data_IF_803374778987
#
_entry.id   IF_803374778987
#
_cell.length_a   1.000
_cell.length_b   1.000
_cell.length_c   1.000
_cell.angle_alpha   90.00
_cell.angle_beta   90.00
_cell.angle_gamma   90.00
#
_symmetry.space_group_name_H-M   'P 1'
#
loop_
_entity.id
_entity.type
_entity.pdbx_description
1 polymer ?
#
# COMPACT_ATOMS: atom_id res chain seq x y z
N UNK A 1 23.41 -8.30 1.57
CA UNK A 1 21.80 -8.44 1.11
C UNK A 1 20.77 -8.09 1.55
N UNK A 2 20.22 -6.91 0.52
CA UNK A 2 19.12 -6.16 0.93
C UNK A 2 18.22 -6.15 0.01
N UNK A 3 16.77 -6.32 0.18
CA UNK A 3 15.87 -6.64 1.27
C UNK A 3 14.20 -7.39 0.95
N UNK A 4 13.84 -7.32 1.97
CA UNK A 4 13.24 -8.41 2.33
C UNK A 4 11.51 -7.41 1.62
N UNK A 5 11.84 -7.34 0.35
CA UNK A 5 10.29 -7.02 -0.78
C UNK A 5 9.27 -7.60 0.41
N UNK A 6 8.50 -6.81 1.66
CA UNK A 6 7.47 -7.73 2.53
C UNK A 6 6.29 -8.57 1.43
N UNK A 7 6.26 -9.83 1.31
CA UNK A 7 5.77 -11.21 0.81
C UNK A 7 4.16 -10.52 0.41
N UNK A 8 3.47 -10.96 -0.74
CA UNK A 8 2.50 -10.39 -0.99
C UNK A 8 1.22 -10.37 0.08
N UNK A 9 1.18 -11.72 0.60
CA UNK A 9 -0.07 -11.72 1.47
C UNK A 9 0.80 -11.36 3.08
N UNK A 10 1.88 -11.08 3.19
CA UNK A 10 2.25 -10.34 4.21
C UNK A 10 1.58 -8.81 4.11
N UNK A 11 2.01 -8.17 3.28
CA UNK A 11 1.43 -7.29 2.50
C UNK A 11 -0.21 -6.82 2.81
N UNK A 12 -1.10 -7.97 2.47
CA UNK A 12 -2.74 -7.93 2.46
C UNK A 12 -3.10 -8.07 3.81
N UNK A 13 -2.08 -9.06 4.54
CA UNK A 13 -2.26 -9.17 6.29
C UNK A 13 -2.31 -7.36 7.10
N UNK A 14 -1.03 -7.17 6.58
CA UNK A 14 -0.42 -5.56 7.36
C UNK A 14 -1.78 -4.78 6.60
N UNK A 15 -1.99 -4.40 5.84
CA UNK A 15 -2.94 -3.56 5.11
C UNK A 15 -4.08 -3.79 5.57
N UNK A 16 -4.76 -4.95 5.65
CA UNK A 16 -6.33 -5.32 6.30
C UNK A 16 -6.00 -5.04 7.71
N UNK A 17 -5.26 -5.17 8.91
CA UNK A 17 -4.60 -4.57 9.92
C UNK A 17 -4.48 -3.57 10.55
N UNK A 18 -4.59 -2.34 9.68
CA UNK A 18 -3.96 -1.29 9.69
C UNK A 18 -5.23 -0.09 10.09
N UNK A 19 -5.07 1.24 10.25
CA UNK A 19 -6.16 1.40 10.52
C UNK A 19 -7.27 1.76 9.48
N UNK A 20 -6.55 2.06 8.54
CA UNK A 20 -7.42 2.20 7.03
C UNK A 20 -7.99 0.21 6.68
N UNK A 21 -7.75 -0.54 7.35
CA UNK A 21 -7.94 -1.88 6.84
C UNK A 21 -9.06 -2.09 6.37
N UNK A 22 -10.09 -1.70 6.84
CA UNK A 22 -11.61 -2.08 6.84
C UNK A 22 -11.96 -0.80 5.10
N UNK A 23 -11.36 0.26 4.81
CA UNK A 23 -11.38 0.72 3.51
C UNK A 23 -10.26 -0.43 2.65
N UNK A 24 -9.38 -0.88 2.82
CA UNK A 24 -8.30 -1.52 2.10
C UNK A 24 -9.59 -2.82 1.59
N UNK A 25 -9.95 -3.55 2.78
CA UNK A 25 -10.70 -4.54 2.35
C UNK A 25 -12.15 -4.69 2.29
N UNK A 26 -12.57 -3.44 1.73
CA UNK A 26 -13.73 -2.85 1.04
C UNK A 26 -13.71 -3.32 -0.26
N UNK A 27 -12.03 -1.89 -0.64
CA UNK A 27 -11.77 -1.86 -2.36
C UNK A 27 -11.40 -3.27 -2.71
N UNK A 28 -10.22 -3.96 -1.36
CA UNK A 28 -9.82 -5.68 -2.08
C UNK A 28 -11.17 -6.11 -2.33
N UNK A 29 -12.12 -6.12 -2.35
CA UNK A 29 -13.18 -7.27 -2.61
C UNK A 29 -13.96 -6.72 -3.85
N UNK A 30 -13.74 -5.66 -4.32
CA UNK A 30 -14.20 -4.61 -5.21
C UNK A 30 -15.20 -3.88 -5.45
N UNK A 31 -15.53 -3.65 -3.75
CA UNK A 31 -16.78 -2.50 -3.17
C UNK A 31 -16.13 -1.03 -3.67
N UNK A 32 -16.46 -0.49 -4.57
CA UNK A 32 -16.40 1.03 -4.99
C UNK A 32 -17.71 1.79 -4.17
N UNK A 33 -18.13 1.51 -2.97
CA UNK A 33 -19.09 2.00 -2.51
C UNK A 33 -18.30 3.17 -1.72
N UNK A 34 -18.86 4.24 -1.89
CA UNK A 34 -18.37 5.64 -1.77
C UNK A 34 -17.64 6.99 -2.50
N UNK A 35 -16.80 6.13 -4.12
CA UNK A 35 -16.11 6.98 -4.86
C UNK A 35 -17.06 6.87 -5.95
N UNK A 36 -16.79 8.28 -6.62
CA UNK A 36 -17.44 8.68 -7.56
C UNK A 36 -17.43 7.80 -8.86
N UNK A 37 -16.18 7.14 -9.23
CA UNK A 37 -15.47 6.63 -10.15
C UNK A 37 -14.96 4.90 -9.65
N UNK A 38 -15.29 4.15 -10.95
CA UNK A 38 -14.35 3.13 -10.61
C UNK A 38 -12.67 3.14 -10.54
N UNK A 39 -12.47 4.67 -11.52
CA UNK A 39 -11.35 4.87 -11.43
C UNK A 39 -10.19 5.08 -10.53
N UNK A 40 -10.96 5.94 -9.67
CA UNK A 40 -10.78 6.20 -8.00
C UNK A 40 -10.50 5.39 -7.31
N UNK A 41 -11.28 4.49 -7.57
CA UNK A 41 -11.38 2.85 -6.38
C UNK A 41 -10.21 2.48 -6.82
N UNK A 42 -9.78 2.29 -8.10
CA UNK A 42 -8.49 1.78 -8.93
C UNK A 42 -7.53 2.41 -7.85
N UNK A 43 -7.18 3.91 -8.29
CA UNK A 43 -6.21 4.71 -7.79
C UNK A 43 -5.99 4.23 -6.31
N UNK A 44 -7.26 4.46 -5.55
CA UNK A 44 -7.01 4.49 -4.19
C UNK A 44 -6.49 2.89 -3.52
N UNK A 45 -6.67 1.54 -4.40
CA UNK A 45 -6.06 0.80 -3.88
C UNK A 45 -4.73 0.73 -4.43
N UNK A 46 -4.18 1.23 -5.24
CA UNK A 46 -3.39 1.46 -5.89
C UNK A 46 -2.50 1.95 -5.23
N UNK A 47 -2.82 2.87 -4.42
CA UNK A 47 -1.96 4.24 -3.68
C UNK A 47 -1.84 3.60 -2.10
N UNK A 48 -2.47 2.69 -1.58
CA UNK A 48 -2.82 1.82 -0.45
C UNK A 48 -1.05 0.17 -0.86
N UNK A 49 -1.63 -0.30 -1.94
CA UNK A 49 -0.32 -1.05 -2.15
C UNK A 49 1.17 -0.14 -2.40
N UNK A 50 1.06 1.25 -2.79
CA UNK A 50 2.56 1.84 -2.82
C UNK A 50 2.84 1.28 -1.96
N UNK A 51 2.03 2.34 -1.49
CA UNK A 51 2.80 2.64 0.47
C UNK A 51 3.18 1.09 0.97
N UNK A 52 2.80 -0.17 0.84
CA UNK A 52 3.06 -1.18 1.38
C UNK A 52 4.14 -2.08 0.74
N UNK A 53 4.01 -1.79 -0.12
CA UNK A 53 5.39 -2.62 -1.25
C UNK A 53 6.28 -1.81 -1.67
N UNK A 54 6.17 -0.64 -0.69
CA UNK A 54 7.42 0.86 -1.69
C UNK A 54 6.93 0.91 -2.90
N UNK A 55 6.65 1.18 -3.46
CA UNK A 55 6.37 1.46 -4.96
C UNK A 55 6.79 0.36 -5.91
N UNK A 56 6.79 -0.98 -5.58
CA UNK A 56 6.86 -1.87 -6.25
C UNK A 56 6.18 -2.04 -7.42
N UNK A 57 6.13 -1.87 -8.44
CA UNK A 57 5.11 -1.47 -9.81
C UNK A 57 4.70 -3.29 -10.06
N UNK A 58 5.83 -4.44 -10.21
CA UNK A 58 5.44 -5.82 -10.18
C UNK A 58 4.64 -6.66 -8.95
N UNK A 59 4.77 -5.64 -8.43
CA UNK A 59 4.44 -6.50 -6.78
C UNK A 59 2.55 -6.06 -6.96
N UNK A 60 2.83 -4.89 -7.23
CA UNK A 60 1.32 -3.81 -6.90
C UNK A 60 0.55 -4.62 -8.51
N UNK A 61 0.83 -4.64 -9.56
CA UNK A 61 0.00 -5.23 -10.74
C UNK A 61 -0.06 -6.71 -9.79
N UNK A 62 0.20 -7.72 -9.32
CA UNK A 62 -0.02 -8.88 -9.43
C UNK A 62 -1.29 -8.64 -8.21
N UNK A 63 -1.02 -7.83 -6.99
CA UNK A 63 -1.78 -7.59 -5.93
C UNK A 63 -3.29 -7.30 -6.56
N UNK A 64 -3.28 -6.19 -7.52
CA UNK A 64 -4.37 -5.65 -7.81
C UNK A 64 -4.98 -6.68 -8.92
N UNK A 65 -4.31 -7.48 -9.71
CA UNK A 65 -5.24 -8.86 -10.44
C UNK A 65 -5.75 -9.56 -9.07
N UNK A 66 -4.85 -9.59 -8.63
CA UNK A 66 -5.82 -10.48 -7.03
C UNK A 66 -6.97 -10.31 -6.45
N UNK A 67 -7.43 -8.69 -6.41
CA UNK A 67 -8.31 -7.96 -6.59
C UNK A 67 -9.72 -8.13 -6.93
N UNK A 68 -10.80 -7.70 -6.41
CA UNK A 68 -11.95 -7.66 -7.14
C UNK A 68 -12.34 -6.60 -7.84
N UNK A 69 -11.06 -5.64 -7.86
CA UNK A 69 -11.46 -4.24 -9.07
C UNK A 69 -10.65 -4.55 -9.96
N UNK A 70 -10.38 -5.81 -10.32
CA UNK A 70 -9.65 -6.40 -11.40
C UNK A 70 -10.11 -6.34 -12.69
N UNK A 71 -10.04 -6.04 -14.13
CA UNK A 71 -10.93 -5.56 -15.08
C UNK A 71 -10.26 -5.51 -16.24
N UNK A 72 -10.74 -5.92 -17.62
CA UNK A 72 -10.35 -6.07 -19.07
C UNK A 72 -9.74 -4.71 -19.39
N UNK A 73 -9.74 -3.74 -19.08
CA UNK A 73 -9.21 -2.34 -19.23
C UNK A 73 -7.78 -2.09 -18.97
N UNK A 74 -7.73 -2.96 -17.38
CA UNK A 74 -6.30 -2.70 -17.07
C UNK A 74 -4.80 -3.44 -17.80
N UNK A 75 -5.20 -4.19 -18.73
CA UNK A 75 -3.91 -4.39 -19.59
C UNK A 75 -4.41 -3.61 -21.29
N UNK A 76 -5.66 -2.88 -21.20
CA UNK A 76 -5.87 -2.25 -22.45
C UNK A 76 -4.71 -0.63 -22.25
N UNK A 77 -4.19 -0.94 -23.57
CA UNK A 77 -3.08 -0.05 -23.76
C UNK A 77 -4.46 1.19 -24.28
N UNK A 78 -3.58 2.60 -23.61
CA UNK A 78 -5.14 3.36 -23.18
C UNK A 78 -4.06 4.69 -23.72
N UNK A 79 -2.60 4.53 -23.76
CA UNK A 79 -1.78 5.91 -23.93
C UNK A 79 -1.01 5.79 -25.39
N UNK A 80 -1.19 6.78 -25.94
CA UNK A 80 -0.19 7.29 -27.02
C UNK A 80 1.22 6.89 -27.05
N UNK A 81 2.13 6.40 -26.24
CA UNK A 81 2.81 5.66 -25.51
C UNK A 81 3.33 4.34 -25.73
N UNK A 82 1.93 4.20 -25.73
CA UNK A 82 1.94 2.43 -25.85
C UNK A 82 1.70 1.67 -24.18
N UNK A 83 1.86 2.50 -22.74
CA UNK A 83 1.90 2.26 -22.08
C UNK A 83 0.26 1.63 -21.65
N UNK A 84 0.14 0.50 -20.42
CA UNK A 84 -1.54 -0.05 -20.31
C UNK A 84 -2.05 1.12 -19.21
N UNK A 85 -3.31 1.07 -19.23
CA UNK A 85 -4.30 1.89 -18.18
C UNK A 85 -3.50 1.24 -16.66
N UNK A 86 -3.48 -0.23 -16.47
CA UNK A 86 -2.48 -0.31 -15.24
C UNK A 86 -1.37 0.02 -15.15
N UNK A 87 -0.45 0.03 -15.62
CA UNK A 87 0.84 0.66 -15.79
C UNK A 87 1.00 2.08 -15.40
N UNK A 88 0.09 2.89 -16.18
CA UNK A 88 -0.34 4.23 -15.50
C UNK A 88 -0.69 5.06 -13.93
N UNK A 89 -1.69 3.35 -13.95
CA UNK A 89 -2.05 3.99 -13.18
C UNK A 89 -1.52 3.64 -11.49
N UNK A 90 -0.79 2.60 -11.74
CA UNK A 90 0.47 2.31 -10.67
C UNK A 90 1.80 3.22 -11.06
N UNK A 91 2.03 3.87 -11.76
CA UNK A 91 2.79 4.86 -12.07
C UNK A 91 2.56 6.09 -11.14
N UNK A 92 1.10 6.15 -11.46
CA UNK A 92 0.96 7.80 -10.86
C UNK A 92 0.67 7.63 -9.38
N UNK A 93 0.29 6.21 -8.81
CA UNK A 93 0.05 5.84 -7.02
C UNK A 93 1.55 5.96 -6.54
N UNK A 94 2.36 5.57 -7.40
CA UNK A 94 3.89 5.76 -6.26
C UNK A 94 3.78 6.81 -6.59
N UNK A 95 3.95 7.79 -7.79
CA UNK A 95 4.54 9.41 -8.12
C UNK A 95 3.27 9.86 -6.49
N UNK A 96 2.20 9.80 -6.31
CA UNK A 96 1.24 10.56 -5.07
C UNK A 96 1.59 9.63 -4.26
N UNK A 97 2.32 8.58 -4.06
CA UNK A 97 2.88 8.00 -2.51
C UNK A 97 3.67 8.39 -2.34
N UNK A 98 4.42 9.24 -1.61
CA UNK A 98 5.57 10.47 -1.55
C UNK A 98 6.24 9.58 -0.03
N UNK A 99 5.48 8.68 0.80
CA UNK A 99 5.65 8.01 1.72
C UNK A 99 5.63 6.40 1.92
N UNK A 100 6.60 5.53 1.97
CA UNK A 100 6.52 4.64 2.24
C UNK A 100 6.71 3.55 3.14
N UNK A 101 6.21 2.24 3.60
CA UNK A 101 6.41 1.05 4.46
C UNK A 101 7.80 1.15 4.83
N UNK A 102 8.21 1.91 5.81
CA UNK A 102 10.08 1.25 6.04
C UNK A 102 9.82 0.75 7.41
N UNK A 103 10.32 -0.49 7.50
CA UNK A 103 10.41 -1.46 8.23
C UNK A 103 11.07 -1.10 9.74
N UNK A 104 12.42 -0.27 9.04
CA UNK A 104 13.70 -0.01 9.71
C UNK A 104 13.35 1.25 10.32
N UNK A 105 12.45 1.39 10.12
CA UNK A 105 11.61 3.29 10.50
C UNK A 105 10.85 3.36 12.16
N UNK A 106 11.53 1.96 12.92
CA UNK A 106 11.47 2.35 14.75
C UNK A 106 12.25 3.24 15.31
N UNK A 107 11.76 4.17 15.92
CA UNK A 107 12.78 4.50 17.08
C UNK A 107 13.82 3.57 17.13
N UNK A 108 15.07 3.91 16.86
CA UNK A 108 16.03 3.12 17.37
C UNK A 108 16.02 3.98 18.81
N UNK A 109 15.75 2.89 20.24
CA UNK A 109 15.98 3.81 21.39
C UNK A 109 17.54 3.04 21.16
N UNK A 110 18.44 4.39 21.63
CA UNK A 110 19.86 4.37 21.44
C UNK A 110 19.93 3.32 22.92
N UNK A 111 20.62 1.77 22.76
CA UNK A 111 21.53 1.65 23.36
C UNK A 111 22.63 1.17 22.70
N UNK A 112 24.08 1.73 23.24
CA UNK A 112 25.21 1.81 23.43
C UNK A 112 25.34 0.29 24.45
N UNK A 113 25.91 -0.76 23.37
CA UNK A 113 26.58 -1.74 24.23
C UNK A 113 25.81 -3.03 24.39
N UNK A 114 26.08 -4.16 23.95
CA UNK A 114 26.17 -5.41 24.26
C UNK A 114 25.07 -6.71 24.51
N UNK A 115 25.08 -7.34 23.44
CA UNK A 115 24.40 -8.74 23.91
C UNK A 115 23.76 -9.20 24.46
N UNK A 116 22.43 -10.47 23.92
CA UNK A 116 21.86 -11.19 24.94
C UNK A 116 20.47 -10.83 24.58
N UNK A 117 19.56 -12.14 23.93
CA UNK A 117 18.76 -12.32 24.10
C UNK A 117 17.46 -11.60 25.22
N UNK A 118 16.22 -11.93 24.06
CA UNK A 118 14.69 -12.47 25.07
C UNK A 118 13.61 -11.54 24.96
N UNK A 119 12.84 -11.50 24.25
CA UNK A 119 11.06 -11.94 23.93
C UNK A 119 10.15 -10.37 24.46
N UNK A 120 9.71 -10.59 24.20
CA UNK A 120 7.94 -9.50 24.23
C UNK A 120 7.42 -8.21 23.74
N UNK A 121 6.45 -7.75 23.84
CA UNK A 121 5.58 -7.53 23.17
C UNK A 121 5.47 -5.80 22.32
N UNK A 122 5.42 -5.76 21.04
CA UNK A 122 5.32 -5.20 20.30
C UNK A 122 3.81 -4.92 19.46
N UNK A 123 3.21 -4.09 19.86
CA UNK A 123 1.88 -3.40 19.19
C UNK A 123 1.04 -2.58 19.46
N UNK A 124 1.82 -1.50 20.11
CA UNK A 124 1.25 -0.27 20.31
C UNK A 124 1.46 0.72 19.76
N UNK A 125 3.42 1.31 19.51
CA UNK A 125 3.65 2.52 18.81
C UNK A 125 3.57 2.10 17.25
N UNK A 126 3.30 0.65 16.49
CA UNK A 126 2.97 0.43 15.33
C UNK A 126 1.57 1.35 14.79
N UNK A 127 1.20 1.03 15.27
CA UNK A 127 -0.48 1.31 15.35
C UNK A 127 -0.53 2.77 15.46
N UNK A 128 0.06 3.66 15.87
CA UNK A 128 -0.09 4.94 16.01
C UNK A 128 0.66 5.51 15.22
N UNK A 129 2.05 5.13 14.54
CA UNK A 129 2.38 5.75 13.43
C UNK A 129 1.73 5.46 12.17
N UNK A 130 1.16 4.13 12.05
CA UNK A 130 0.32 3.63 10.76
C UNK A 130 -0.74 4.65 10.82
N UNK A 131 -1.37 4.61 11.65
CA UNK A 131 -2.55 5.58 11.89
C UNK A 131 -2.33 7.24 11.56
N UNK A 132 -1.42 7.58 11.97
CA UNK A 132 -1.20 9.26 11.53
C UNK A 132 -0.73 9.33 9.58
N UNK A 133 0.28 8.20 9.50
CA UNK A 133 0.70 7.82 8.44
C UNK A 133 -0.85 7.77 7.27
N UNK A 134 -2.17 6.96 7.81
CA UNK A 134 -2.90 6.46 7.20
C UNK A 134 -3.93 7.63 6.96
N UNK A 135 -3.68 8.32 8.08
CA UNK A 135 -4.76 9.73 7.52
C UNK A 135 -4.18 10.61 6.87
N UNK A 136 -2.76 10.86 6.65
CA UNK A 136 -2.40 11.94 5.12
C UNK A 136 -2.50 11.19 4.33
N UNK A 137 -2.56 10.45 4.07
CA UNK A 137 -2.79 9.13 2.83
C UNK A 137 -4.17 9.50 2.17
N UNK A 138 -4.88 9.09 3.34
CA UNK A 138 -6.27 9.42 3.13
C UNK A 138 -6.85 10.93 2.93
N UNK A 139 -6.40 11.51 3.40
CA UNK A 139 -6.36 13.25 2.71
C UNK A 139 -5.86 13.30 1.55
N UNK A 140 -4.70 12.43 0.87
CA UNK A 140 -4.10 12.82 -0.61
C UNK A 140 -4.79 11.93 -1.29
N UNK A 141 -5.43 10.92 -1.01
CA UNK A 141 -6.18 10.10 -1.81
C UNK A 141 -7.62 10.54 -2.21
N UNK A 142 -8.36 11.62 -1.03
CA UNK A 142 -9.51 11.86 -1.54
C UNK A 142 -8.83 13.74 -2.25
N UNK A 143 -8.13 14.20 -2.52
CA UNK A 143 -7.45 15.99 -3.10
C UNK A 143 -6.77 15.50 -4.72
N UNK A 144 -7.01 14.16 -4.83
CA UNK A 144 -6.71 13.75 -6.64
C UNK A 144 -8.14 12.58 -7.40
#
# INVERSE_FOLDING_TARGET
MSEPTLNDEVVLTKAREAANGEKFDRLWRGQTSGYESHSEADMALCCLLAFWTGGNHPQMDRLFRDSGLYREKWDEVHYADGSTYGEKTLERAVQQTSEFYDPDTQPREDHETTTAQSVGPQSTQDKAYLAEKNRVLTERVKNA
#
